data_IF_116184883547
#
_entry.id   IF_116184883547
#
_cell.length_a   1.000
_cell.length_b   1.000
_cell.length_c   1.000
_cell.angle_alpha   90.00
_cell.angle_beta   90.00
_cell.angle_gamma   90.00
#
_symmetry.space_group_name_H-M   'P 1'
#
loop_
_entity.id
_entity.type
_entity.pdbx_description
1 polymer ?
#
# COMPACT_ATOMS: atom_id res chain seq x y z
N UNK A 1 9.46 18.95 29.72
CA UNK A 1 10.47 19.77 28.81
C UNK A 1 10.19 18.76 27.66
N UNK A 2 9.91 19.74 26.21
CA UNK A 2 9.46 19.34 24.77
C UNK A 2 10.38 18.01 24.81
N UNK A 3 11.71 17.61 25.23
CA UNK A 3 12.43 16.51 24.46
C UNK A 3 11.96 15.47 25.06
N UNK A 4 11.23 15.19 25.99
CA UNK A 4 10.26 14.09 26.55
C UNK A 4 8.80 13.63 25.11
N UNK A 5 8.13 14.58 24.96
CA UNK A 5 7.37 14.73 24.25
C UNK A 5 7.45 14.24 22.96
N UNK A 6 8.91 14.89 22.41
CA UNK A 6 9.48 14.71 20.76
C UNK A 6 9.85 13.33 21.37
N UNK A 7 10.73 12.65 21.94
CA UNK A 7 11.01 11.68 21.89
C UNK A 7 10.02 10.19 21.70
N UNK A 8 8.67 10.45 22.44
CA UNK A 8 7.79 9.66 22.61
C UNK A 8 6.83 9.35 21.04
N UNK A 9 6.81 10.81 20.85
CA UNK A 9 6.11 10.94 19.51
C UNK A 9 6.98 10.08 17.74
N UNK A 10 8.19 10.52 18.30
CA UNK A 10 9.27 9.52 17.32
C UNK A 10 9.21 8.43 17.37
N UNK A 11 9.42 7.88 18.85
CA UNK A 11 9.07 6.61 18.73
C UNK A 11 7.67 5.59 18.19
N UNK A 12 6.28 6.30 18.87
CA UNK A 12 4.83 6.22 18.17
C UNK A 12 5.25 6.15 16.64
N UNK A 13 5.62 7.46 16.15
CA UNK A 13 6.28 7.24 14.46
C UNK A 13 6.70 5.92 14.32
N UNK A 14 7.95 5.91 14.64
CA UNK A 14 8.87 4.55 13.84
C UNK A 14 8.11 3.74 14.55
N UNK A 15 7.17 3.13 15.05
CA UNK A 15 6.33 1.95 15.07
C UNK A 15 5.52 1.88 14.02
N UNK A 16 4.80 3.06 13.75
CA UNK A 16 3.65 3.28 12.69
C UNK A 16 4.29 2.98 11.02
N UNK A 17 5.76 3.47 11.21
CA UNK A 17 6.85 2.98 10.08
C UNK A 17 7.00 1.54 9.96
N UNK A 18 7.39 0.86 11.18
CA UNK A 18 7.28 -0.80 10.68
C UNK A 18 5.87 -1.26 10.33
N UNK A 19 4.96 -0.93 11.06
CA UNK A 19 3.51 -1.36 10.54
C UNK A 19 3.23 -1.50 9.21
N UNK A 20 3.62 -0.58 8.95
CA UNK A 20 3.72 0.23 7.05
C UNK A 20 4.28 -0.68 6.10
N UNK A 21 5.87 -0.81 6.65
CA UNK A 21 6.54 -1.73 6.00
C UNK A 21 6.16 -3.47 6.15
N UNK A 22 5.56 -3.66 7.43
CA UNK A 22 5.01 -5.24 7.50
C UNK A 22 4.28 -5.37 6.57
N UNK A 23 2.97 -4.70 6.75
CA UNK A 23 1.55 -3.98 5.40
C UNK A 23 2.51 -4.26 3.98
N UNK A 24 3.37 -3.45 3.72
CA UNK A 24 3.60 -3.89 2.81
C UNK A 24 4.71 -5.16 2.07
N UNK A 25 5.37 -5.78 3.23
CA UNK A 25 5.77 -6.82 2.49
C UNK A 25 4.50 -8.14 2.40
N UNK A 26 3.77 -8.10 3.43
CA UNK A 26 2.43 -8.50 3.62
C UNK A 26 1.36 -8.73 1.50
N UNK A 27 1.18 -7.38 1.58
CA UNK A 27 0.89 -6.88 0.35
C UNK A 27 1.72 -7.70 -0.99
N UNK A 28 3.17 -7.47 -0.44
CA UNK A 28 4.03 -7.97 -1.79
C UNK A 28 3.48 -9.86 -1.81
N UNK A 29 3.57 -10.52 -0.99
CA UNK A 29 3.34 -11.50 -0.84
C UNK A 29 2.23 -12.47 -1.41
N UNK A 30 1.20 -11.42 -0.84
CA UNK A 30 -0.54 -11.88 -1.85
C UNK A 30 -0.21 -11.21 -3.34
N UNK A 31 -0.02 -10.22 -3.45
CA UNK A 31 0.06 -10.37 -5.19
C UNK A 31 0.84 -11.43 -5.94
N UNK A 32 2.34 -11.60 -5.39
CA UNK A 32 2.84 -12.53 -5.90
C UNK A 32 2.10 -13.72 -5.59
N UNK A 33 1.36 -14.16 -5.10
CA UNK A 33 0.37 -15.33 -5.07
C UNK A 33 -0.69 -15.16 -6.27
N UNK A 34 -1.07 -13.67 -6.08
CA UNK A 34 -2.47 -13.98 -7.16
C UNK A 34 -1.88 -14.01 -8.10
N UNK A 35 -0.25 -13.31 -8.44
CA UNK A 35 -0.01 -13.51 -10.21
C UNK A 35 0.07 -14.65 -10.66
N UNK A 36 0.82 -15.40 -10.03
CA UNK A 36 0.69 -17.32 -10.02
C UNK A 36 -0.09 -17.69 -10.60
N UNK A 37 -1.13 -17.27 -9.62
CA UNK A 37 -2.98 -18.19 -10.05
C UNK A 37 -3.37 -17.62 -11.21
N UNK A 38 -3.25 -16.58 -11.32
CA UNK A 38 -3.45 -15.59 -13.02
C UNK A 38 -2.80 -16.64 -13.93
N UNK A 39 -1.38 -16.65 -13.91
CA UNK A 39 -0.73 -17.29 -15.12
C UNK A 39 -1.17 -18.58 -14.98
N UNK A 40 -1.58 -19.31 -14.17
CA UNK A 40 -1.99 -20.75 -14.24
C UNK A 40 -3.40 -21.13 -14.86
N UNK A 41 -3.88 -19.85 -15.16
CA UNK A 41 -5.30 -19.71 -15.30
C UNK A 41 -5.60 -18.57 -17.06
N UNK A 42 -4.35 -18.77 -17.32
CA UNK A 42 -3.95 -17.36 -18.78
C UNK A 42 -4.66 -16.05 -18.68
N UNK A 43 -4.88 -15.67 -17.57
CA UNK A 43 -5.49 -14.18 -17.14
C UNK A 43 -4.41 -13.31 -16.74
N UNK A 44 -4.36 -12.06 -17.49
CA UNK A 44 -3.88 -11.18 -17.19
C UNK A 44 -3.54 -10.60 -15.77
N UNK A 45 -2.22 -10.26 -15.65
CA UNK A 45 -2.08 -9.69 -13.99
C UNK A 45 -2.45 -8.26 -13.96
N UNK A 46 -2.19 -7.49 -15.00
CA UNK A 46 -2.84 -5.83 -14.59
C UNK A 46 -4.03 -5.71 -15.23
N UNK A 47 -4.84 -5.53 -13.99
CA UNK A 47 -6.33 -5.07 -14.79
C UNK A 47 -6.92 -3.26 -13.98
N UNK A 48 -6.95 -2.49 -14.61
CA UNK A 48 -7.04 -1.64 -14.78
C UNK A 48 -8.09 -1.02 -14.00
N UNK A 49 -9.14 -1.68 -13.88
CA UNK A 49 -10.59 -1.24 -13.94
C UNK A 49 -10.72 -2.19 -12.01
N UNK A 50 -9.71 -2.79 -12.18
CA UNK A 50 -9.82 -3.35 -10.32
C UNK A 50 -8.63 -2.36 -9.92
N UNK A 51 -7.47 -1.77 -9.92
CA UNK A 51 -7.16 -0.47 -9.32
C UNK A 51 -7.95 0.66 -9.19
N UNK A 52 -8.36 0.78 -10.24
CA UNK A 52 -9.51 2.08 -10.22
C UNK A 52 -10.77 1.86 -9.31
N UNK A 53 -10.95 1.04 -9.22
CA UNK A 53 -12.47 0.07 -7.91
C UNK A 53 -11.52 0.15 -6.49
N UNK A 54 -10.08 -0.33 -6.54
CA UNK A 54 -9.21 0.08 -5.24
C UNK A 54 -9.46 1.32 -4.67
N UNK A 55 -8.45 2.35 -5.80
CA UNK A 55 -8.52 3.54 -5.24
C UNK A 55 -9.99 4.01 -4.54
N UNK A 56 -10.82 4.42 -5.59
CA UNK A 56 -12.26 4.33 -5.02
C UNK A 56 -13.17 4.17 -3.53
N UNK A 57 -12.51 2.92 -3.63
CA UNK A 57 -12.94 2.10 -2.19
C UNK A 57 -11.93 2.89 -1.09
N UNK A 58 -10.69 2.98 -1.40
CA UNK A 58 -9.68 3.52 -0.09
C UNK A 58 -10.15 5.16 -0.27
N UNK A 59 -10.42 5.86 -1.14
CA UNK A 59 -11.10 7.30 -1.01
C UNK A 59 -12.27 7.10 -0.66
N UNK A 60 -13.07 6.39 -0.50
CA UNK A 60 -14.61 6.36 0.13
C UNK A 60 -14.04 5.77 2.43
N UNK A 61 -13.60 5.21 2.32
CA UNK A 61 -13.37 4.57 3.55
C UNK A 61 -12.27 5.14 4.48
N UNK A 62 -11.37 6.28 3.67
CA UNK A 62 -10.36 6.89 4.62
C UNK A 62 -10.97 8.11 5.28
N UNK A 63 -10.45 7.93 6.68
CA UNK A 63 -11.04 9.05 7.43
C UNK A 63 -10.43 10.25 7.70
N UNK A 64 -9.31 10.13 6.93
CA UNK A 64 -8.59 11.50 7.10
C UNK A 64 -7.74 11.30 8.40
N UNK A 65 -6.34 11.84 8.43
CA UNK A 65 -5.99 13.38 8.04
C UNK A 65 -5.50 12.77 6.65
N UNK A 66 -5.09 11.87 5.86
CA UNK A 66 -4.59 12.02 4.48
C UNK A 66 -6.27 12.44 4.01
N UNK A 67 -4.81 13.46 2.84
CA UNK A 67 -5.49 14.12 1.71
C UNK A 67 -6.41 12.99 0.65
N UNK A 68 -7.09 13.16 -0.06
CA UNK A 68 -7.39 12.43 -1.28
C UNK A 68 -6.50 12.58 -2.42
N UNK A 69 -6.19 13.25 -2.86
CA UNK A 69 -4.69 13.60 -3.29
C UNK A 69 -3.63 13.09 -3.27
N UNK A 70 -3.05 13.30 -2.02
CA UNK A 70 -2.24 12.19 -1.35
C UNK A 70 -2.63 10.51 -1.33
N UNK A 71 -3.41 10.13 -0.61
CA UNK A 71 -3.92 8.76 -1.50
C UNK A 71 -3.74 8.45 -2.41
N UNK A 72 -4.26 8.86 -3.52
CA UNK A 72 -3.96 8.67 -5.16
C UNK A 72 -2.60 9.13 -5.33
N UNK A 73 -1.79 9.65 -4.31
CA UNK A 73 -0.42 9.61 -5.17
C UNK A 73 0.56 8.78 -4.72
N UNK A 74 -0.30 8.07 -3.42
CA UNK A 74 0.84 7.29 -2.48
C UNK A 74 0.45 5.47 -3.19
N UNK A 75 -0.81 5.63 -3.73
CA UNK A 75 -1.52 4.33 -4.06
C UNK A 75 -0.85 4.14 -5.42
N UNK A 76 -1.08 5.27 -6.33
CA UNK A 76 -0.30 5.28 -7.42
C UNK A 76 1.22 4.65 -7.54
N UNK A 77 2.03 5.08 -6.65
CA UNK A 77 3.48 4.75 -6.14
C UNK A 77 3.67 3.09 -5.47
N UNK A 78 2.47 2.47 -4.75
CA UNK A 78 2.51 1.52 -4.48
C UNK A 78 2.07 0.73 -5.42
N UNK A 79 1.18 0.56 -6.26
CA UNK A 79 0.96 0.00 -7.55
C UNK A 79 2.02 0.03 -8.65
N UNK A 80 2.61 0.96 -8.81
CA UNK A 80 4.40 1.29 -9.91
C UNK A 80 5.08 -0.37 -8.80
N UNK A 81 5.64 0.54 -7.35
CA UNK A 81 6.31 -0.90 -6.72
C UNK A 81 5.83 -1.90 -6.98
N UNK A 82 4.52 -2.44 -6.59
CA UNK A 82 4.37 -3.39 -6.69
C UNK A 82 4.41 -4.15 -7.91
N UNK A 83 4.30 -3.54 -9.09
CA UNK A 83 4.54 -4.07 -10.30
C UNK A 83 5.95 -4.55 -10.44
N UNK A 84 6.83 -3.98 -10.10
CA UNK A 84 8.18 -3.97 -10.01
C UNK A 84 8.84 -4.90 -8.89
N UNK A 85 8.06 -5.28 -8.29
CA UNK A 85 8.91 -6.29 -7.15
C UNK A 85 8.25 -7.49 -7.38
N UNK A 86 7.09 -7.60 -8.15
CA UNK A 86 6.58 -8.92 -8.18
C UNK A 86 6.56 -9.74 -9.66
N UNK A 87 7.25 -8.84 -10.58
CA UNK A 87 7.22 -8.90 -12.05
C UNK A 87 8.31 -9.77 -12.60
N UNK A 88 8.93 -10.25 -11.44
CA UNK A 88 10.49 -11.21 -11.55
C UNK A 88 9.60 -12.53 -11.76
#
# INVERSE_FOLDING_TARGET
>A
MSDALVRRLREQIAERDRAILDAVNARLKLVAELKRHKETQGIDFVDTEQEERLLQGLETTNPGPLSREGLRRLWTEILALTKREVND
#
